data_IF_345820132695
#
_entry.id   IF_345820132695
#
_cell.length_a   1.000
_cell.length_b   1.000
_cell.length_c   1.000
_cell.angle_alpha   90.00
_cell.angle_beta   90.00
_cell.angle_gamma   90.00
#
_symmetry.space_group_name_H-M   'P 1'
#
loop_
_entity.id
_entity.type
_entity.pdbx_description
1 polymer ?
#
# COMPACT_ATOMS: atom_id res chain seq x y z
N UNK A 1 -4.32 38.81 -8.05
CA UNK A 1 -5.22 37.63 -8.43
C UNK A 1 -4.98 36.43 -7.70
N UNK A 2 -3.49 35.69 -7.95
CA UNK A 2 -3.17 35.07 -6.71
C UNK A 2 -3.13 34.42 -5.47
N UNK A 3 -2.58 36.20 -4.57
CA UNK A 3 -2.93 36.16 -3.69
C UNK A 3 -4.49 36.00 -2.95
N UNK A 4 -5.07 37.11 -4.11
CA UNK A 4 -6.78 36.46 -2.93
C UNK A 4 -7.04 35.33 -3.73
N UNK A 5 -6.94 34.31 -4.22
CA UNK A 5 -7.03 32.90 -4.18
C UNK A 5 -6.47 32.64 -3.02
N UNK A 6 -5.07 32.84 -3.10
CA UNK A 6 -4.64 32.17 -1.72
C UNK A 6 -5.45 32.44 -0.08
N UNK A 7 -5.24 33.49 -0.05
CA UNK A 7 -6.28 34.50 0.85
C UNK A 7 -7.36 33.81 1.34
N UNK A 8 -7.81 33.16 -0.02
CA UNK A 8 -9.86 32.36 0.58
C UNK A 8 -8.97 30.93 0.47
N UNK A 9 -7.99 29.98 -0.13
CA UNK A 9 -7.52 29.13 0.53
C UNK A 9 -7.44 28.44 1.81
N UNK A 10 -6.53 29.09 2.08
CA UNK A 10 -6.10 29.49 3.80
C UNK A 10 -6.96 29.35 4.91
N UNK A 11 -8.37 29.97 4.58
CA UNK A 11 -9.31 30.28 5.47
C UNK A 11 -10.10 28.95 5.87
N UNK A 12 -10.66 28.90 7.07
CA UNK A 12 -11.40 27.52 7.22
C UNK A 12 -12.38 27.14 6.04
N UNK A 13 -12.59 25.75 5.87
CA UNK A 13 -13.62 24.90 4.57
C UNK A 13 -14.90 25.65 4.90
N UNK A 14 -15.62 25.69 5.94
CA UNK A 14 -16.81 26.35 6.41
C UNK A 14 -16.90 27.61 5.97
N UNK A 15 -15.75 28.74 5.85
CA UNK A 15 -15.39 29.96 5.52
C UNK A 15 -15.05 30.35 3.84
N UNK A 16 -15.22 28.94 2.69
CA UNK A 16 -15.13 28.68 1.98
C UNK A 16 -13.31 28.58 1.79
N UNK A 17 -12.62 27.93 2.50
CA UNK A 17 -11.48 27.27 2.72
C UNK A 17 -11.18 26.14 1.61
N UNK A 18 -9.95 25.47 1.60
CA UNK A 18 -9.49 24.50 0.71
C UNK A 18 -9.98 23.40 1.57
N UNK A 19 -10.88 21.91 0.83
CA UNK A 19 -11.67 20.96 1.85
C UNK A 19 -10.17 20.27 2.17
N UNK A 20 -10.45 19.62 3.46
CA UNK A 20 -8.79 18.86 3.88
C UNK A 20 -9.77 17.67 3.00
N UNK A 21 -8.29 16.50 2.81
CA UNK A 21 -8.66 15.37 2.41
C UNK A 21 -9.30 14.30 3.31
N UNK A 22 -10.33 13.94 3.04
CA UNK A 22 -11.54 12.79 3.42
C UNK A 22 -11.15 11.23 3.60
N UNK A 23 -11.58 10.61 4.69
CA UNK A 23 -11.36 9.32 4.87
C UNK A 23 -12.32 8.68 4.92
N UNK A 24 -12.49 7.59 3.74
CA UNK A 24 -13.52 6.87 3.74
C UNK A 24 -13.54 5.81 4.67
N UNK A 25 -14.25 5.64 5.85
CA UNK A 25 -14.00 4.11 6.74
C UNK A 25 -14.71 2.81 6.30
N UNK A 26 -14.00 2.11 6.13
CA UNK A 26 -14.29 0.73 5.70
C UNK A 26 -14.22 -0.52 7.21
N UNK A 27 -14.99 -1.79 6.97
CA UNK A 27 -15.16 -2.61 7.93
C UNK A 27 -13.99 -3.36 8.11
N UNK A 28 -12.55 -3.00 7.69
CA UNK A 28 -11.44 -3.82 7.98
C UNK A 28 -10.80 -3.69 9.26
N UNK A 29 -10.80 -4.40 10.37
CA UNK A 29 -10.22 -4.40 11.23
C UNK A 29 -8.58 -3.92 11.40
N UNK A 30 -8.18 -3.28 12.01
CA UNK A 30 -6.66 -2.75 12.42
C UNK A 30 -5.98 -4.29 12.99
N UNK A 31 -5.02 -4.71 12.33
CA UNK A 31 -4.28 -6.06 13.34
C UNK A 31 -3.21 -5.37 14.17
N UNK A 32 -3.26 -4.12 14.77
CA UNK A 32 -2.42 -4.16 15.87
C UNK A 32 -3.24 -3.28 17.33
N UNK A 33 -4.57 -2.53 16.67
CA UNK A 33 -5.41 -2.31 17.86
C UNK A 33 -7.00 -2.72 17.76
N UNK A 34 -7.50 -3.32 16.88
CA UNK A 34 -9.03 -3.80 16.54
C UNK A 34 -9.99 -2.47 15.89
N UNK A 35 -9.37 -1.12 15.89
CA UNK A 35 -10.07 0.06 15.17
C UNK A 35 -10.48 -0.29 13.80
N UNK A 36 -11.66 0.59 13.49
CA UNK A 36 -11.80 0.04 11.83
C UNK A 36 -10.80 1.08 11.53
N UNK A 37 -10.34 0.93 9.85
CA UNK A 37 -9.64 1.39 8.79
C UNK A 37 -10.15 2.17 8.36
N UNK A 38 -9.63 2.94 7.52
CA UNK A 38 -10.17 3.92 6.58
C UNK A 38 -9.46 4.03 4.78
N UNK A 39 -9.53 4.21 4.32
CA UNK A 39 -9.13 4.84 2.79
C UNK A 39 -8.90 5.72 2.98
N UNK A 40 -7.41 6.22 2.43
CA UNK A 40 -6.80 7.69 2.57
C UNK A 40 -6.17 7.52 1.56
N UNK A 41 -5.70 8.42 0.52
CA UNK A 41 -5.17 8.99 -0.68
C UNK A 41 -3.96 9.51 -0.73
N UNK A 42 -2.55 9.61 -0.93
CA UNK A 42 -1.75 9.88 -0.53
C UNK A 42 -0.72 10.10 -2.09
N UNK A 43 0.05 10.98 -1.77
CA UNK A 43 0.89 11.45 -3.44
C UNK A 43 1.88 9.71 -3.77
N UNK A 44 1.52 9.05 -2.72
CA UNK A 44 2.52 7.65 -2.91
C UNK A 44 1.27 6.56 -3.76
N UNK A 45 0.67 6.92 -3.66
CA UNK A 45 -1.20 5.70 -3.59
C UNK A 45 -2.37 5.65 -2.49
N UNK A 46 -2.92 5.05 -3.28
CA UNK A 46 -3.50 4.75 -1.72
C UNK A 46 -3.39 3.58 -0.87
N UNK A 47 -4.00 3.78 0.30
CA UNK A 47 -3.99 2.51 1.74
C UNK A 47 -5.03 2.98 2.97
N UNK A 48 -4.95 1.56 3.67
CA UNK A 48 -5.62 1.85 4.53
C UNK A 48 -4.70 1.91 5.51
N UNK A 49 -5.61 3.39 6.38
CA UNK A 49 -5.38 4.29 7.76
C UNK A 49 -6.31 3.82 8.43
N UNK A 50 -5.78 3.33 10.13
CA UNK A 50 -6.45 3.27 11.11
C UNK A 50 -6.97 4.21 11.72
N UNK A 51 -8.73 4.44 12.00
CA UNK A 51 -9.37 5.79 12.76
C UNK A 51 -8.84 6.08 13.69
N UNK A 52 -8.16 5.56 14.15
CA UNK A 52 -7.07 5.77 15.47
C UNK A 52 -5.81 6.44 15.37
N UNK A 53 -5.68 6.78 13.95
CA UNK A 53 -4.84 8.17 14.23
C UNK A 53 -5.70 9.56 14.34
N UNK A 54 -6.30 9.98 14.66
CA UNK A 54 -7.27 11.33 14.78
C UNK A 54 -6.63 11.54 16.69
N UNK A 55 -6.19 10.36 17.26
CA UNK A 55 -6.43 10.37 18.88
C UNK A 55 -5.20 11.35 19.24
N UNK A 56 -4.97 11.98 20.09
CA UNK A 56 -3.91 12.11 20.94
C UNK A 56 -2.55 11.24 20.36
N UNK A 57 -1.75 12.05 20.84
CA UNK A 57 -0.15 11.03 20.25
C UNK A 57 -0.02 10.13 21.29
N UNK A 58 -0.53 10.30 22.13
CA UNK A 58 -0.17 9.10 23.12
C UNK A 58 -1.08 7.68 22.59
N UNK A 59 -2.19 7.98 22.08
CA UNK A 59 -3.08 6.82 21.91
C UNK A 59 -3.21 6.57 20.39
N UNK A 60 -2.32 7.40 19.85
CA UNK A 60 -2.45 7.11 18.31
C UNK A 60 -2.28 6.28 17.84
N UNK A 61 -2.71 5.07 16.98
CA UNK A 61 -2.24 4.15 16.04
C UNK A 61 -1.61 4.43 14.87
N UNK A 62 -0.54 4.71 14.41
CA UNK A 62 0.32 4.66 13.36
C UNK A 62 0.24 3.46 12.54
N UNK A 63 -0.27 2.73 12.57
CA UNK A 63 -0.20 1.42 11.62
C UNK A 63 -1.13 1.98 10.21
N UNK A 64 -0.82 1.29 9.03
CA UNK A 64 -1.29 1.69 7.67
C UNK A 64 -0.66 0.38 7.06
N UNK A 65 -1.37 0.01 6.07
CA UNK A 65 -1.72 -0.87 5.07
C UNK A 65 -1.88 -0.54 3.69
N UNK A 66 -0.63 -0.60 3.17
CA UNK A 66 -0.97 -0.48 1.56
C UNK A 66 -1.18 -1.17 0.69
N UNK A 67 -2.06 -0.46 0.33
CA UNK A 67 -3.28 -1.48 -0.97
C UNK A 67 -2.30 -1.50 -1.96
N UNK A 68 -1.93 -2.74 -2.93
CA UNK A 68 -1.32 -2.91 -4.03
C UNK A 68 -2.34 -2.89 -5.02
N UNK A 69 -2.31 -1.91 -6.29
CA UNK A 69 -3.47 -1.67 -7.10
C UNK A 69 -3.08 -3.40 -8.05
N UNK A 70 -4.16 -4.16 -8.01
CA UNK A 70 -3.79 -4.95 -9.27
C UNK A 70 -3.27 -4.42 -10.46
N UNK A 71 -2.26 -4.51 -10.72
CA UNK A 71 -1.23 -3.71 -11.92
C UNK A 71 -2.21 -4.46 -13.15
N UNK A 72 -2.54 -3.26 -13.96
CA UNK A 72 -3.08 -3.09 -15.70
C UNK A 72 -1.82 -3.61 -16.28
N UNK A 73 -1.65 -4.81 -16.33
CA UNK A 73 -0.43 -5.76 -17.30
C UNK A 73 -1.68 -5.48 -18.36
N UNK A 74 -1.90 -4.49 -18.74
CA UNK A 74 -2.46 -4.83 -20.51
C UNK A 74 -1.36 -5.55 -21.28
N UNK A 75 -1.84 -6.70 -21.85
CA UNK A 75 -1.01 -7.19 -22.54
C UNK A 75 -1.19 -6.80 -23.86
N UNK A 76 -0.21 -5.99 -23.98
CA UNK A 76 -0.04 -5.01 -25.67
C UNK A 76 -0.28 -5.91 -26.55
N UNK A 77 -0.44 -7.24 -26.77
CA UNK A 77 -0.70 -8.37 -27.72
C UNK A 77 -2.34 -8.45 -27.90
N UNK A 78 -3.01 -7.44 -27.46
CA UNK A 78 -4.88 -7.64 -27.31
C UNK A 78 -5.11 -6.74 -28.48
N UNK A 79 -4.44 -6.01 -29.38
CA UNK A 79 -4.99 -5.01 -30.00
C UNK A 79 -6.41 -3.82 -29.93
N UNK A 80 -6.87 -3.24 -30.59
CA UNK A 80 -7.26 -1.72 -30.21
C UNK A 80 -8.53 -1.90 -29.17
N UNK A 81 -8.89 -3.30 -29.49
CA UNK A 81 -10.12 -3.68 -27.94
C UNK A 81 -9.36 -3.95 -26.56
N UNK A 82 -8.39 -3.71 -26.34
CA UNK A 82 -7.77 -4.29 -25.06
C UNK A 82 -8.16 -3.06 -23.94
N UNK A 83 -8.30 -2.08 -24.40
CA UNK A 83 -8.61 -0.68 -23.28
C UNK A 83 -10.15 -0.72 -22.98
N UNK A 84 -10.93 -1.31 -24.14
CA UNK A 84 -12.44 -1.44 -23.73
C UNK A 84 -12.69 -3.00 -22.80
N UNK A 85 -12.10 -4.10 -23.04
CA UNK A 85 -12.09 -5.34 -22.01
C UNK A 85 -11.68 -4.59 -20.73
N UNK A 86 -10.80 -4.27 -20.54
CA UNK A 86 -10.27 -3.57 -19.56
C UNK A 86 -10.87 -2.85 -18.38
N UNK A 87 -11.91 -1.88 -18.91
CA UNK A 87 -12.80 -1.00 -18.64
C UNK A 87 -14.00 -2.00 -18.22
N UNK A 88 -14.04 -2.93 -19.52
CA UNK A 88 -15.58 -3.96 -19.14
C UNK A 88 -15.29 -5.00 -17.32
N UNK A 89 -13.34 -5.17 -17.31
CA UNK A 89 -13.44 -6.13 -16.21
C UNK A 89 -13.91 -5.40 -14.97
N UNK A 90 -13.51 -3.66 -15.14
CA UNK A 90 -13.98 -3.17 -13.54
C UNK A 90 -15.33 -3.33 -13.13
N UNK A 91 -15.12 -4.17 -11.64
CA UNK A 91 -16.89 -3.39 -11.36
C UNK A 91 -17.56 -2.31 -11.01
N UNK A 92 -18.51 -2.62 -11.21
CA UNK A 92 -18.95 -1.45 -10.79
C UNK A 92 -19.70 -0.45 -9.87
N UNK A 93 -19.33 0.58 -8.89
CA UNK A 93 -19.71 0.81 -7.70
C UNK A 93 -21.41 0.67 -7.60
N UNK A 94 -21.89 0.00 -6.58
CA UNK A 94 -23.20 -0.17 -6.08
C UNK A 94 -24.16 1.21 -5.94
N UNK A 95 -23.68 2.63 -5.01
CA UNK A 95 -23.81 3.60 -4.77
C UNK A 95 -23.64 4.84 -6.07
N UNK A 96 -23.08 4.39 -7.77
CA UNK A 96 -22.63 5.57 -8.39
C UNK A 96 -22.56 5.13 -9.60
N UNK A 97 -22.37 3.73 -10.10
CA UNK A 97 -21.97 2.91 -11.28
C UNK A 97 -20.99 3.44 -11.89
N UNK A 98 -20.14 4.63 -11.63
CA UNK A 98 -18.48 4.28 -11.37
C UNK A 98 -17.51 2.76 -11.70
N UNK A 99 -16.66 2.91 -12.40
CA UNK A 99 -15.91 2.22 -12.58
C UNK A 99 -15.21 1.99 -11.55
N UNK A 100 -14.70 0.92 -10.95
CA UNK A 100 -14.43 0.63 -9.65
C UNK A 100 -12.70 0.26 -9.55
N UNK A 101 -11.79 0.20 -8.80
CA UNK A 101 -10.57 0.50 -8.72
C UNK A 101 -10.07 -0.99 -8.22
N UNK A 102 -9.40 -1.85 -8.60
CA UNK A 102 -8.89 -3.27 -7.51
C UNK A 102 -8.10 -3.02 -6.93
N UNK A 103 -8.00 -3.20 -5.60
CA UNK A 103 -6.40 -3.05 -4.80
C UNK A 103 -6.30 -4.70 -3.89
N UNK A 104 -5.40 -5.14 -3.29
CA UNK A 104 -5.44 -6.30 -2.60
C UNK A 104 -4.44 -5.70 -1.61
N UNK A 105 -5.17 -6.46 -0.28
CA UNK A 105 -4.96 -6.53 0.70
C UNK A 105 -3.52 -7.51 1.14
N UNK A 106 -4.58 -8.33 1.10
CA UNK A 106 -4.09 -9.81 1.59
C UNK A 106 -4.23 -10.87 0.33
N UNK A 107 -3.75 -11.81 0.46
CA UNK A 107 -3.80 -13.17 -0.32
C UNK A 107 -5.05 -13.82 -0.57
N UNK A 108 -5.85 -13.58 0.68
CA UNK A 108 -7.34 -13.81 1.03
C UNK A 108 -8.78 -12.70 0.40
N UNK A 109 -8.07 -11.65 0.40
CA UNK A 109 -8.80 -10.43 0.50
C UNK A 109 -8.54 -9.27 -0.75
N UNK A 110 -9.40 -9.09 -1.38
CA UNK A 110 -9.10 -7.89 -2.70
C UNK A 110 -10.44 -6.64 -1.74
N UNK A 111 -9.67 -5.67 -2.38
CA UNK A 111 -10.84 -4.46 -2.21
C UNK A 111 -10.88 -3.54 -3.51
N UNK A 112 -12.01 -3.28 -3.54
CA UNK A 112 -12.96 -2.09 -4.54
C UNK A 112 -12.75 -1.19 -4.37
N UNK A 113 -12.38 -0.45 -4.80
CA UNK A 113 -12.64 1.36 -4.27
C UNK A 113 -13.19 1.78 -5.60
N UNK A 114 -14.30 2.39 -5.28
CA UNK A 114 -14.69 3.37 -6.31
C UNK A 114 -13.51 5.08 -6.89
N UNK A 115 -13.87 4.72 -8.14
CA UNK A 115 -13.06 6.17 -8.68
C UNK A 115 -13.27 7.44 -8.38
N UNK A 116 -14.12 7.53 -7.79
CA UNK A 116 -14.99 8.61 -7.23
C UNK A 116 -14.58 8.88 -5.55
N UNK A 117 -13.85 8.12 -5.35
CA UNK A 117 -13.21 8.41 -3.86
C UNK A 117 -12.01 9.45 -3.74
N UNK A 118 -12.66 10.65 -2.16
CA UNK A 118 -13.20 10.11 -1.42
C UNK A 118 -14.91 10.82 -1.61
N UNK A 119 -14.94 11.71 -3.01
CA UNK A 119 -16.69 11.69 -2.78
C UNK A 119 -18.09 10.39 -2.66
N UNK A 120 -17.20 9.03 -3.48
CA UNK A 120 -18.07 8.00 -2.84
C UNK A 120 -17.70 7.60 -1.95
N UNK A 121 -18.22 7.35 -0.97
CA UNK A 121 -18.02 6.15 0.04
C UNK A 121 -18.25 4.46 -0.40
N UNK A 122 -18.65 4.25 -1.70
CA UNK A 122 -18.54 2.92 -1.82
C UNK A 122 -18.08 2.28 -2.35
N UNK A 123 -17.29 1.18 -1.62
CA UNK A 123 -16.30 0.39 -1.26
C UNK A 123 -17.16 -1.17 -1.52
N UNK A 124 -16.19 -2.05 -1.79
CA UNK A 124 -16.86 -3.77 -2.46
C UNK A 124 -15.16 -4.65 -1.69
N UNK A 125 -15.84 -5.49 -0.19
CA UNK A 125 -14.31 -6.43 -0.47
C UNK A 125 -14.78 -8.01 -1.32
N UNK A 126 -13.75 -8.55 -1.87
CA UNK A 126 -13.67 -9.69 -2.69
C UNK A 126 -12.95 -10.78 -1.46
N UNK A 127 -13.51 -11.67 -1.20
CA UNK A 127 -12.87 -12.69 -0.79
C UNK A 127 -12.57 -13.80 -1.62
N UNK A 128 -11.48 -14.31 -1.45
CA UNK A 128 -10.64 -15.03 -3.09
C UNK A 128 -9.63 -15.31 -2.44
N UNK A 129 -8.54 -16.34 -3.06
CA UNK A 129 -7.32 -16.77 -3.09
C UNK A 129 -6.53 -15.97 -4.17
N UNK A 130 -5.96 -15.11 -3.70
CA UNK A 130 -5.02 -14.15 -4.69
C UNK A 130 -3.56 -14.26 -4.58
N UNK A 131 -2.73 -14.64 -5.93
CA UNK A 131 -1.30 -14.98 -5.54
C UNK A 131 -0.81 -13.68 -5.71
N UNK A 132 -0.24 -13.03 -4.84
CA UNK A 132 1.13 -12.08 -4.77
C UNK A 132 1.60 -11.99 -5.94
N UNK A 133 2.12 -11.37 -7.05
CA UNK A 133 3.50 -11.42 -7.94
C UNK A 133 4.88 -11.33 -7.14
N UNK A 134 5.09 -12.42 -6.97
CA UNK A 134 6.41 -12.68 -5.80
C UNK A 134 6.02 -14.30 -5.49
N UNK A 135 5.70 -15.05 -5.19
CA UNK A 135 5.67 -16.26 -4.70
C UNK A 135 5.92 -17.61 -5.34
N UNK A 136 6.47 -17.62 -6.50
CA UNK A 136 7.19 -18.23 -7.36
C UNK A 136 8.79 -18.01 -7.35
N UNK A 137 9.08 -17.17 -6.40
CA UNK A 137 10.90 -16.82 -5.61
C UNK A 137 11.16 -18.65 -4.45
N UNK A 138 12.28 -18.50 -4.91
CA UNK A 138 13.09 -19.52 -4.51
C UNK A 138 12.85 -19.50 -2.63
N UNK A 139 12.78 -20.78 -2.25
CA UNK A 139 12.39 -19.89 -0.54
C UNK A 139 13.86 -20.65 -0.03
N UNK A 140 14.27 -19.56 0.72
CA UNK A 140 16.10 -19.84 1.81
C UNK A 140 15.98 -19.71 2.94
N UNK A 141 16.75 -20.75 3.94
CA UNK A 141 16.93 -20.69 5.50
C UNK A 141 17.29 -18.89 5.63
N UNK A 142 16.78 -18.78 6.67
CA UNK A 142 17.28 -17.41 7.64
C UNK A 142 18.92 -18.19 8.38
N UNK A 143 19.87 -17.34 8.61
CA UNK A 143 21.14 -17.94 8.91
C UNK A 143 20.59 -17.57 10.70
N UNK A 144 20.02 -16.45 10.86
CA UNK A 144 19.37 -16.16 12.35
C UNK A 144 18.62 -16.58 13.33
N UNK A 145 17.70 -17.53 12.69
CA UNK A 145 16.71 -17.83 13.23
C UNK A 145 16.30 -19.49 12.37
N UNK A 146 16.62 -19.37 11.72
CA UNK A 146 16.64 -21.05 11.23
C UNK A 146 15.08 -20.94 10.07
N UNK A 147 14.19 -19.84 9.90
CA UNK A 147 13.04 -20.15 9.71
C UNK A 147 12.84 -19.59 8.33
N UNK A 148 11.99 -19.62 7.62
CA UNK A 148 11.60 -19.65 5.95
C UNK A 148 11.63 -17.86 5.85
N UNK A 149 12.27 -18.24 4.73
CA UNK A 149 12.58 -16.29 4.03
C UNK A 149 11.95 -16.61 2.47
N UNK A 150 10.97 -15.34 2.46
CA UNK A 150 10.11 -15.38 1.28
C UNK A 150 10.49 -13.95 0.36
N UNK A 151 10.50 -13.96 -0.77
CA UNK A 151 10.53 -12.95 -1.67
C UNK A 151 9.22 -12.16 -1.69
N UNK A 152 10.07 -10.77 -1.45
CA UNK A 152 8.76 -9.29 -1.63
C UNK A 152 9.80 -8.23 -2.42
N UNK A 153 9.03 -7.71 -2.89
CA UNK A 153 9.36 -6.64 -4.10
C UNK A 153 9.32 -5.25 -2.63
N UNK A 154 10.56 -4.39 -2.83
CA UNK A 154 10.15 -3.40 -2.13
C UNK A 154 10.94 -2.49 -3.44
N UNK A 155 10.98 -0.99 -3.15
CA UNK A 155 10.97 0.03 -3.43
C UNK A 155 12.94 0.04 -4.09
N UNK A 156 13.71 -0.54 -3.68
CA UNK A 156 15.10 -0.93 -3.78
C UNK A 156 15.09 -1.98 -4.37
N UNK A 157 14.13 -2.72 -4.77
CA UNK A 157 14.21 -3.69 -5.82
C UNK A 157 13.80 -5.18 -5.26
N UNK A 158 13.90 -6.32 -5.62
CA UNK A 158 13.41 -7.78 -4.76
C UNK A 158 14.45 -7.95 -3.93
N UNK A 159 14.09 -8.45 -2.77
CA UNK A 159 14.64 -8.88 -1.38
C UNK A 159 14.02 -10.14 -0.65
N UNK A 160 14.69 -10.67 0.04
CA UNK A 160 14.33 -11.93 0.91
C UNK A 160 13.88 -11.00 2.08
N UNK A 161 12.67 -11.88 3.05
CA UNK A 161 12.77 -11.22 4.07
C UNK A 161 11.98 -12.71 4.67
N UNK A 162 13.06 -12.64 6.49
CA UNK A 162 12.21 -13.76 7.01
C UNK A 162 10.64 -13.84 7.04
N UNK A 163 10.00 -14.59 7.43
CA UNK A 163 8.45 -14.92 7.80
C UNK A 163 8.74 -14.87 9.07
N UNK A 164 9.89 -14.78 10.08
CA UNK A 164 9.29 -15.21 11.37
C UNK A 164 9.33 -13.42 11.52
N UNK A 165 7.97 -12.80 12.23
CA UNK A 165 8.08 -10.92 13.05
C UNK A 165 9.26 -10.56 13.78
N UNK A 166 9.46 -11.47 14.65
CA UNK A 166 10.78 -11.34 15.43
C UNK A 166 12.01 -10.72 14.62
N UNK A 167 12.33 -11.81 13.70
CA UNK A 167 13.58 -12.09 12.87
C UNK A 167 13.00 -11.00 11.97
N UNK A 168 13.85 -9.51 12.06
CA UNK A 168 13.96 -8.41 10.40
C UNK A 168 15.12 -8.89 10.11
N UNK A 169 15.59 -10.58 9.14
CA UNK A 169 16.27 -10.26 8.57
C UNK A 169 16.30 -10.23 7.34
N UNK A 170 16.84 -9.68 6.47
CA UNK A 170 16.62 -9.22 4.97
C UNK A 170 18.15 -9.66 3.91
N UNK A 171 17.51 -10.34 2.85
CA UNK A 171 19.08 -10.58 2.10
C UNK A 171 18.50 -10.24 0.55
N UNK A 172 19.39 -9.61 0.18
CA UNK A 172 18.95 -8.82 -1.34
C UNK A 172 19.37 -10.13 -2.21
N UNK A 173 18.15 -9.77 -3.78
CA UNK A 173 18.22 -10.76 -4.67
C UNK A 173 19.18 -9.62 -5.43
N UNK A 174 19.95 -10.43 -6.29
CA UNK A 174 21.02 -10.05 -7.32
C UNK A 174 20.68 -10.17 -8.66
N UNK A 175 20.92 -9.10 -9.74
CA UNK A 175 20.27 -8.97 -11.01
C UNK A 175 20.16 -10.57 -11.41
N UNK A 176 20.60 -11.40 -11.26
CA UNK A 176 20.93 -12.83 -12.09
C UNK A 176 19.82 -13.52 -11.10
N UNK A 177 18.72 -13.48 -10.06
CA UNK A 177 18.11 -13.73 -9.55
C UNK A 177 18.59 -14.92 -8.19
N UNK A 178 20.08 -14.22 -8.38
CA UNK A 178 20.50 -15.24 -7.04
C UNK A 178 20.40 -14.48 -6.26
N UNK A 179 20.32 -15.28 -4.72
CA UNK A 179 20.19 -14.59 -3.21
C UNK A 179 21.48 -14.17 -3.02
N UNK A 180 22.17 -13.22 -2.65
CA UNK A 180 23.00 -12.82 -1.95
C UNK A 180 23.47 -13.34 -0.57
N UNK A 181 24.88 -13.29 -0.66
CA UNK A 181 25.56 -13.63 0.37
C UNK A 181 24.54 -13.28 1.98
N UNK A 182 24.94 -13.77 3.22
CA UNK A 182 24.61 -13.51 4.47
C UNK A 182 25.26 -12.11 4.66
N UNK A 183 24.08 -11.18 5.12
CA UNK A 183 24.31 -9.98 4.96
C UNK A 183 25.62 -10.08 6.51
N UNK A 184 26.65 -9.06 6.62
CA UNK A 184 27.45 -9.18 7.54
C UNK A 184 27.18 -7.75 8.02
N UNK A 185 27.42 -7.40 9.59
CA UNK A 185 27.22 -6.34 9.95
C UNK A 185 27.83 -5.07 9.99
N UNK A 186 27.48 -3.94 10.15
CA UNK A 186 28.07 -2.72 10.07
C UNK A 186 29.11 -2.45 11.22
N UNK A 187 30.64 -1.94 10.50
CA UNK A 187 31.70 -2.09 11.45
C UNK A 187 31.57 -0.29 12.04
N UNK A 188 30.85 0.21 12.93
CA UNK A 188 30.83 1.24 13.43
C UNK A 188 32.35 2.42 13.59
N UNK A 189 32.41 3.25 12.81
CA UNK A 189 34.00 3.82 13.16
C UNK A 189 33.35 5.26 13.67
N UNK A 190 33.68 5.49 15.20
CA UNK A 190 33.43 6.67 16.41
C UNK A 190 34.29 7.66 15.74
N UNK A 191 36.02 7.45 15.28
CA UNK A 191 36.30 8.39 14.95
C UNK A 191 36.04 9.02 13.91
N UNK A 192 35.45 8.66 12.64
CA UNK A 192 34.67 9.32 11.74
C UNK A 192 33.35 10.08 11.78
N UNK A 193 33.69 11.31 11.28
CA UNK A 193 32.63 12.19 11.23
C UNK A 193 31.98 12.45 9.98
N UNK A 194 30.97 12.66 9.73
CA UNK A 194 30.11 12.37 8.51
C UNK A 194 30.30 13.81 7.91
N UNK A 195 30.92 14.44 6.69
CA UNK A 195 30.59 15.79 6.29
C UNK A 195 29.18 16.00 5.05
N UNK A 196 27.94 16.26 5.80
CA UNK A 196 27.21 16.42 4.96
C UNK A 196 27.31 16.95 3.98
#
# INVERSE_FOLDING_TARGET
DFTQQLDKAEKDPEEGGMRPNQMVLTSIDCPTCGRKMGIRTASTGVFLGCSGYALPPKERCKTTINLVPENEVLNVLEGEDAETNALRAKRRCPKCGTAMDSYLIDPKRKLHVCGNNPTCDGYEIEEGEFRIKGYDGPIVECEKCGSEMHLKMGRFGKYMACTNEECKNTRKILRNGEVAPPKEDPVTLPELRCEK
#
